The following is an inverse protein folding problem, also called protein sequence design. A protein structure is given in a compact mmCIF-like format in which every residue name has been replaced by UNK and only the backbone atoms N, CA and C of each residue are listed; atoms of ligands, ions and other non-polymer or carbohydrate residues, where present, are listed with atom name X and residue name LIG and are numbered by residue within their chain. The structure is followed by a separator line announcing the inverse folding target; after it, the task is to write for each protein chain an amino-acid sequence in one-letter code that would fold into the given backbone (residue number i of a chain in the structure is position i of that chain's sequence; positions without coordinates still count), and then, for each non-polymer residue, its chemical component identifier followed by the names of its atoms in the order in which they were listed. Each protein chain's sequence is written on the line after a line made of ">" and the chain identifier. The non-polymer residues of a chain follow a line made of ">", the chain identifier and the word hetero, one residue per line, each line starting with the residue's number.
data_IF_320633783837
#
_entry.id   IF_320633783837
#
_cell.length_a   1.000
_cell.length_b   1.000
_cell.length_c   1.000
_cell.angle_alpha   90.00
_cell.angle_beta   90.00
_cell.angle_gamma   90.00
#
_symmetry.space_group_name_H-M   'P 1'
#
loop_
_entity.id
_entity.type
_entity.pdbx_description
1 polymer ?
#
# COMPACT_ATOMS: atom_id res chain seq x y z
N UNK A 1 -0.59 61.46 -47.71
CA UNK A 1 -1.78 60.69 -47.29
C UNK A 1 -1.02 58.88 -46.82
N UNK A 2 -0.14 59.17 -45.64
CA UNK A 2 0.33 58.14 -45.28
C UNK A 2 -0.53 57.43 -43.87
N UNK A 3 -0.43 56.37 -44.10
CA UNK A 3 -1.93 55.49 -43.03
C UNK A 3 -0.74 54.60 -42.51
N UNK A 4 -0.48 54.91 -41.21
CA UNK A 4 0.44 54.10 -40.19
C UNK A 4 -0.50 53.07 -39.68
N UNK A 5 -0.09 51.20 -40.22
CA UNK A 5 -1.09 50.33 -39.68
C UNK A 5 0.21 49.77 -38.50
N UNK A 6 -0.02 50.38 -37.19
CA UNK A 6 0.51 49.80 -36.23
C UNK A 6 0.07 48.09 -35.96
N UNK A 7 0.56 47.24 -36.13
CA UNK A 7 0.70 46.06 -35.82
C UNK A 7 0.69 45.76 -34.33
N UNK A 8 -0.83 45.41 -33.46
CA UNK A 8 -0.32 45.15 -31.91
C UNK A 8 -0.34 43.71 -31.97
N UNK A 9 1.02 43.31 -31.73
CA UNK A 9 1.61 42.10 -31.41
C UNK A 9 0.92 41.92 -29.83
N UNK A 10 -0.27 40.65 -29.75
CA UNK A 10 -0.46 40.26 -28.33
C UNK A 10 0.57 39.03 -27.88
N UNK A 11 1.68 39.47 -27.35
CA UNK A 11 1.97 38.43 -26.56
C UNK A 11 1.00 37.62 -25.94
N UNK A 12 1.01 36.34 -26.12
CA UNK A 12 0.07 35.23 -24.36
C UNK A 12 1.15 34.44 -24.10
N UNK A 13 1.18 35.11 -23.20
CA UNK A 13 2.05 34.60 -21.80
C UNK A 13 1.21 32.90 -21.81
N UNK A 14 1.78 32.33 -21.94
CA UNK A 14 1.43 31.20 -21.66
C UNK A 14 2.08 30.64 -20.01
N UNK A 15 0.89 31.05 -18.94
CA UNK A 15 1.19 30.66 -17.58
C UNK A 15 1.42 28.99 -17.63
N UNK A 16 2.38 28.82 -17.96
CA UNK A 16 2.43 27.02 -17.35
C UNK A 16 2.27 26.62 -15.79
N UNK A 17 1.33 26.42 -15.57
CA UNK A 17 1.04 26.22 -14.18
C UNK A 17 1.37 24.97 -13.83
N UNK A 18 2.60 24.81 -13.46
CA UNK A 18 3.67 23.53 -12.91
C UNK A 18 3.02 23.45 -11.64
N UNK A 19 1.72 22.78 -11.71
CA UNK A 19 1.22 22.01 -10.35
C UNK A 19 2.62 20.78 -9.96
N UNK A 20 3.22 21.60 -9.00
CA UNK A 20 4.01 20.93 -8.49
C UNK A 20 3.48 19.84 -7.15
N UNK A 21 3.42 18.21 -8.04
CA UNK A 21 3.25 17.24 -7.33
C UNK A 21 3.72 17.27 -6.02
N UNK A 22 3.21 18.17 -5.18
CA UNK A 22 3.88 17.97 -3.93
C UNK A 22 4.49 16.50 -3.41
N UNK A 23 5.88 16.28 -3.30
CA UNK A 23 6.45 14.61 -2.99
C UNK A 23 6.21 14.71 -1.18
N UNK A 24 6.09 13.64 -0.45
CA UNK A 24 6.06 13.45 0.87
C UNK A 24 7.43 14.04 1.71
N UNK A 25 6.98 14.63 2.31
CA UNK A 25 8.10 15.37 3.04
C UNK A 25 8.57 14.43 4.43
N UNK A 26 7.71 13.19 4.42
CA UNK A 26 7.94 12.22 5.63
C UNK A 26 9.75 11.96 5.43
N UNK A 27 10.33 11.84 6.74
CA UNK A 27 11.60 11.62 6.93
C UNK A 27 11.74 10.42 5.77
N UNK A 28 10.93 9.54 6.49
CA UNK A 28 11.16 7.74 6.28
C UNK A 28 11.37 7.41 4.89
N UNK A 29 10.50 8.10 3.94
CA UNK A 29 10.51 7.89 2.55
C UNK A 29 11.65 8.12 1.83
N UNK A 30 12.96 8.94 2.45
CA UNK A 30 14.21 8.90 1.84
C UNK A 30 14.86 7.92 2.29
N UNK A 31 15.16 7.56 3.65
CA UNK A 31 15.29 6.10 3.94
C UNK A 31 15.27 4.70 3.24
N UNK A 32 13.67 4.81 3.13
CA UNK A 32 13.03 3.79 2.08
C UNK A 32 13.67 3.85 0.59
N UNK A 33 13.50 4.73 0.03
CA UNK A 33 14.44 5.19 -1.22
C UNK A 33 15.80 4.58 -1.24
N UNK A 34 16.90 5.08 -0.25
CA UNK A 34 18.31 4.41 -0.23
C UNK A 34 18.49 3.12 0.09
N UNK A 35 17.29 2.20 0.67
CA UNK A 35 17.17 0.90 1.03
C UNK A 35 16.54 0.22 -0.38
N UNK A 36 15.45 0.92 -1.02
CA UNK A 36 15.29 0.34 -2.64
C UNK A 36 15.97 0.70 -3.48
N UNK A 37 16.89 1.26 -3.01
CA UNK A 37 18.67 1.60 -3.88
C UNK A 37 19.47 0.69 -3.69
N UNK A 38 19.46 0.18 -2.65
CA UNK A 38 20.82 -0.88 -2.11
C UNK A 38 21.95 0.39 -1.50
N UNK A 39 21.87 1.48 -1.32
CA UNK A 39 22.59 2.47 -0.99
C UNK A 39 23.17 2.41 0.46
N UNK A 40 21.88 1.86 1.08
CA UNK A 40 21.99 1.21 2.85
C UNK A 40 20.77 -0.07 2.88
N UNK A 41 21.62 -0.82 3.56
CA UNK A 41 21.05 -2.27 3.93
C UNK A 41 20.09 -2.24 5.14
N UNK A 42 19.34 -3.34 5.25
CA UNK A 42 19.09 -4.05 6.69
C UNK A 42 18.52 -5.42 6.61
N UNK A 43 19.76 -5.75 7.31
CA UNK A 43 19.83 -7.07 7.87
C UNK A 43 18.72 -7.44 8.82
N UNK A 44 18.10 -6.45 9.46
CA UNK A 44 17.57 -7.03 10.91
C UNK A 44 16.29 -6.97 10.58
N UNK A 45 15.61 -6.41 10.07
CA UNK A 45 14.44 -6.67 9.95
C UNK A 45 13.79 -7.89 9.72
N UNK A 46 12.29 -7.72 10.46
CA UNK A 46 11.47 -9.06 9.74
C UNK A 46 11.49 -9.05 7.84
N UNK A 47 11.47 -10.64 7.45
CA UNK A 47 11.28 -10.68 6.01
C UNK A 47 9.87 -11.24 5.63
N UNK A 48 9.34 -10.36 5.48
CA UNK A 48 7.71 -10.52 4.60
C UNK A 48 7.53 -11.50 3.28
N UNK A 49 6.31 -12.49 2.86
CA UNK A 49 6.23 -12.63 2.20
C UNK A 49 5.17 -12.09 1.62
N UNK A 50 4.80 -12.24 0.19
CA UNK A 50 3.83 -11.83 -0.23
C UNK A 50 2.82 -11.99 -0.26
N UNK A 51 1.64 -11.42 0.09
CA UNK A 51 0.44 -11.16 0.74
C UNK A 51 -0.30 -11.99 -0.19
N UNK A 52 -0.38 -12.93 -0.76
CA UNK A 52 -1.19 -13.03 -2.40
C UNK A 52 -0.90 -15.05 -2.37
N UNK A 53 -1.01 -15.88 -2.78
CA UNK A 53 -1.13 -17.30 -3.52
C UNK A 53 0.56 -17.53 -3.83
N UNK A 54 1.12 -18.57 -3.84
CA UNK A 54 2.14 -18.96 -4.72
C UNK A 54 2.23 -19.19 -6.07
N UNK A 55 2.86 -18.78 -6.68
CA UNK A 55 2.41 -18.84 -8.30
C UNK A 55 1.63 -17.90 -8.68
N UNK A 56 1.12 -16.94 -7.76
CA UNK A 56 0.83 -15.96 -8.37
C UNK A 56 1.56 -14.09 -8.64
N UNK A 57 1.05 -13.40 -9.46
CA UNK A 57 1.76 -12.49 -9.68
C UNK A 57 1.20 -10.95 -9.66
N UNK A 58 1.29 -9.80 -9.03
CA UNK A 58 0.15 -8.66 -9.15
C UNK A 58 0.92 -7.42 -9.22
N UNK A 59 0.64 -6.29 -9.78
CA UNK A 59 1.44 -5.38 -9.54
C UNK A 59 1.20 -4.13 -8.87
N UNK A 60 2.51 -4.13 -7.99
CA UNK A 60 2.55 -2.89 -7.30
C UNK A 60 2.06 -1.31 -7.50
N UNK A 61 0.48 -1.21 -7.32
CA UNK A 61 0.40 -0.14 -7.99
C UNK A 61 0.77 1.52 -7.19
N UNK A 62 1.03 1.49 -6.28
CA UNK A 62 1.50 2.16 -5.13
C UNK A 62 2.57 1.83 -4.35
N UNK A 63 3.05 2.69 -3.43
CA UNK A 63 4.33 2.13 -2.80
C UNK A 63 4.53 3.27 -1.44
N UNK A 64 5.99 2.70 -0.40
CA UNK A 64 5.98 3.63 0.41
C UNK A 64 6.05 5.03 -0.25
N UNK A 65 5.14 6.04 0.90
CA UNK A 65 4.81 7.53 0.64
C UNK A 65 5.41 7.92 -0.88
N UNK A 66 4.03 7.20 -1.53
CA UNK A 66 3.64 7.94 -2.66
C UNK A 66 3.24 8.87 -3.27
N UNK A 67 2.76 9.08 -4.69
CA UNK A 67 2.35 10.82 -4.54
C UNK A 67 0.88 10.58 -4.38
N UNK A 68 -0.08 9.30 -4.47
CA UNK A 68 -1.56 9.78 -4.97
C UNK A 68 -2.13 9.83 -3.05
N UNK A 69 -2.75 8.59 -2.59
CA UNK A 69 -3.13 8.13 -1.16
C UNK A 69 -2.26 8.19 -0.30
N UNK A 70 -1.14 7.49 -0.20
CA UNK A 70 0.12 7.48 1.05
C UNK A 70 1.15 8.25 1.11
N UNK A 71 1.00 9.57 0.76
CA UNK A 71 2.15 10.54 1.00
C UNK A 71 2.71 10.57 2.34
N UNK A 72 2.05 10.25 3.35
CA UNK A 72 2.06 10.00 4.75
C UNK A 72 2.14 8.37 5.49
N UNK A 73 2.19 7.84 4.36
CA UNK A 73 1.54 6.28 4.60
C UNK A 73 3.02 4.98 3.98
N UNK A 74 3.25 4.47 5.01
CA UNK A 74 4.34 3.28 4.48
C UNK A 74 3.41 2.39 4.17
N UNK A 75 2.93 2.35 2.91
CA UNK A 75 1.63 1.26 2.68
C UNK A 75 1.78 0.83 1.32
N UNK A 76 1.24 0.10 1.24
CA UNK A 76 1.76 -0.61 -0.30
C UNK A 76 0.46 -1.43 -1.26
N UNK A 77 0.08 -0.98 -2.45
CA UNK A 77 -1.45 -1.12 -3.03
C UNK A 77 -0.70 -1.86 -4.10
N UNK A 78 -1.39 -3.46 -3.80
CA UNK A 78 -1.52 -4.63 -4.92
C UNK A 78 -2.64 -4.56 -5.73
N UNK A 79 -2.61 -4.46 -7.14
CA UNK A 79 -3.85 -4.73 -7.95
C UNK A 79 -3.91 -6.21 -7.75
N UNK A 80 -5.46 -5.92 -7.54
CA UNK A 80 -6.12 -7.63 -7.68
C UNK A 80 -7.15 -7.22 -8.33
N UNK A 81 -7.90 -8.62 -8.64
CA UNK A 81 -9.29 -9.09 -9.32
C UNK A 81 -9.82 -8.87 -7.72
N UNK A 82 -11.46 -8.82 -7.85
CA UNK A 82 -12.18 -9.45 -6.79
C UNK A 82 -12.14 -10.68 -6.28
N UNK A 83 -12.30 -11.35 -5.33
CA UNK A 83 -12.07 -12.69 -4.65
C UNK A 83 -10.99 -13.16 -4.81
N UNK A 84 -10.07 -11.98 -5.08
CA UNK A 84 -8.36 -12.58 -5.26
C UNK A 84 -8.05 -12.87 -3.91
N UNK A 85 -7.63 -14.51 -3.27
CA UNK A 85 -7.41 -14.86 -1.83
C UNK A 85 -6.17 -14.30 -1.59
N UNK A 86 -6.40 -13.81 -0.63
CA UNK A 86 -5.42 -13.04 0.29
C UNK A 86 -4.42 -14.05 1.64
N UNK A 87 -3.34 -13.73 1.43
CA UNK A 87 -2.51 -14.64 2.52
C UNK A 87 -1.78 -13.63 3.43
N UNK A 88 -1.72 -14.67 4.29
CA UNK A 88 -1.03 -13.94 5.59
C UNK A 88 0.60 -14.10 5.16
N UNK A 89 1.08 -12.58 5.46
CA UNK A 89 2.60 -12.32 4.97
C UNK A 89 3.21 -12.17 6.13
N UNK A 90 3.14 -12.90 7.16
CA UNK A 90 3.68 -13.34 8.36
C UNK A 90 2.98 -14.14 9.23
N UNK A 91 3.18 -14.82 10.21
CA UNK A 91 2.59 -15.72 10.93
C UNK A 91 2.08 -14.69 12.23
N UNK A 92 0.67 -15.09 12.99
CA UNK A 92 0.56 -14.23 14.14
C UNK A 92 -1.01 -14.69 14.41
N UNK A 93 -1.03 -13.58 15.55
CA UNK A 93 -2.49 -14.25 16.17
C UNK A 93 -3.40 -13.03 15.38
N UNK A 94 -4.62 -13.06 14.60
CA UNK A 94 -5.56 -12.02 14.20
C UNK A 94 -6.20 -11.40 15.51
N UNK A 95 -6.08 -10.06 15.59
CA UNK A 95 -6.41 -9.35 16.57
C UNK A 95 -7.68 -8.36 16.06
N UNK A 96 -7.87 -8.03 14.60
CA UNK A 96 -9.22 -7.74 14.02
C UNK A 96 -9.64 -8.27 12.83
N UNK A 97 -10.62 -8.50 12.96
CA UNK A 97 -11.73 -8.71 11.75
C UNK A 97 -12.82 -7.25 11.31
N UNK A 98 -12.57 -6.62 10.61
CA UNK A 98 -14.15 -6.50 9.80
C UNK A 98 -14.46 -6.64 8.26
N UNK A 99 -15.78 -7.17 8.11
CA UNK A 99 -16.43 -7.76 6.77
C UNK A 99 -17.49 -7.19 6.40
N UNK A 100 -17.88 -6.68 7.05
CA UNK A 100 -19.42 -6.25 7.20
C UNK A 100 -20.05 -5.44 6.11
N UNK A 101 -18.34 -4.50 5.80
CA UNK A 101 -18.63 -3.37 4.93
C UNK A 101 -18.95 -3.82 3.14
N UNK A 102 -19.96 -3.34 2.63
CA UNK A 102 -20.66 -3.71 1.36
C UNK A 102 -20.22 -2.41 0.39
N UNK A 103 -20.07 -1.48 0.50
CA UNK A 103 -19.34 0.22 -0.32
C UNK A 103 -18.61 0.32 -0.36
N UNK A 104 -17.88 0.94 -1.63
CA UNK A 104 -16.47 1.28 -1.33
C UNK A 104 -16.77 2.40 -2.89
N UNK A 105 -15.81 3.52 -3.03
CA UNK A 105 -15.68 4.57 -3.94
C UNK A 105 -14.70 5.43 -3.72
N UNK A 106 -14.22 6.38 -4.53
CA UNK A 106 -13.56 7.44 -4.41
C UNK A 106 -14.26 8.76 -4.21
N UNK A 107 -14.73 8.39 -2.62
CA UNK A 107 -14.60 9.51 -1.56
C UNK A 107 -14.72 8.66 -0.55
N UNK A 108 -14.41 10.13 0.52
CA UNK A 108 -14.18 10.02 1.91
C UNK A 108 -15.26 9.27 2.83
N UNK A 109 -16.52 9.50 2.64
CA UNK A 109 -17.48 9.04 3.08
C UNK A 109 -17.70 7.25 2.93
N UNK A 110 -16.65 6.90 2.08
CA UNK A 110 -17.02 5.24 2.10
C UNK A 110 -15.86 4.35 3.26
N UNK A 111 -14.80 5.44 3.64
CA UNK A 111 -14.14 4.85 5.00
C UNK A 111 -14.73 3.48 6.03
N UNK A 112 -15.84 4.00 6.65
CA UNK A 112 -16.24 3.29 7.28
C UNK A 112 -16.87 1.92 6.77
N UNK A 113 -17.00 1.68 5.42
CA UNK A 113 -17.19 0.51 4.72
C UNK A 113 -16.00 -0.21 4.79
N UNK A 114 -14.69 -0.03 4.62
CA UNK A 114 -13.54 -0.43 4.62
C UNK A 114 -13.35 -1.92 5.21
N UNK A 115 -13.52 -3.02 4.66
CA UNK A 115 -13.11 -4.40 5.82
C UNK A 115 -11.87 -5.07 5.69
N UNK A 116 -11.30 -5.35 6.82
CA UNK A 116 -9.97 -5.23 7.43
C UNK A 116 -9.48 -6.67 7.57
N UNK A 117 -8.39 -7.36 7.85
CA UNK A 117 -7.95 -8.16 8.53
C UNK A 117 -6.73 -7.42 9.36
N UNK A 118 -6.34 -7.36 10.61
CA UNK A 118 -5.49 -7.69 11.08
C UNK A 118 -4.65 -8.51 12.21
N UNK A 119 -3.24 -8.77 11.54
CA UNK A 119 -2.64 -9.97 12.36
C UNK A 119 -1.38 -8.98 13.12
N UNK A 120 -1.04 -9.45 14.27
CA UNK A 120 -0.12 -9.22 15.47
C UNK A 120 0.73 -10.21 15.45
N UNK A 121 1.95 -9.75 15.49
CA UNK A 121 3.19 -10.21 15.19
C UNK A 121 3.80 -10.97 16.96
N UNK A 122 4.78 -11.76 16.76
CA UNK A 122 5.96 -12.13 17.99
C UNK A 122 6.32 -11.06 18.81
N UNK A 123 6.71 -10.25 17.64
CA UNK A 123 7.40 -9.09 18.13
C UNK A 123 7.10 -7.76 18.24
N UNK A 124 5.38 -8.04 18.85
CA UNK A 124 4.48 -7.12 18.67
C UNK A 124 3.86 -5.82 17.37
N UNK A 125 4.76 -6.22 16.08
CA UNK A 125 4.35 -5.84 15.00
C UNK A 125 2.83 -6.05 14.73
N UNK A 126 2.41 -5.28 13.90
CA UNK A 126 0.99 -5.37 13.19
C UNK A 126 0.81 -5.44 11.87
N UNK A 127 0.55 -6.32 11.07
CA UNK A 127 0.08 -6.30 9.71
C UNK A 127 -1.39 -6.05 9.25
N UNK A 128 -1.51 -4.73 8.68
CA UNK A 128 -3.37 -4.85 8.47
C UNK A 128 -3.49 -4.63 6.31
N UNK A 129 -4.81 -6.00 6.29
CA UNK A 129 -5.02 -5.99 4.53
C UNK A 129 -6.15 -5.51 4.44
N UNK A 130 -6.59 -4.76 3.71
CA UNK A 130 -7.46 -3.43 3.40
C UNK A 130 -8.08 -3.71 2.61
N UNK A 131 -9.39 -3.21 1.99
CA UNK A 131 -10.36 -3.29 0.72
C UNK A 131 -10.85 -4.92 0.87
N UNK A 132 -10.82 -5.77 1.61
CA UNK A 132 -11.21 -6.75 1.35
C UNK A 132 -12.79 -6.80 1.02
N UNK A 133 -13.19 -8.16 0.42
CA UNK A 133 -15.19 -8.44 -0.38
C UNK A 133 -15.36 -8.35 1.34
N UNK A 134 -16.99 -7.84 1.28
CA UNK A 134 -17.99 -8.09 1.72
C UNK A 134 -17.79 -9.60 2.04
N UNK A 135 -18.13 -9.88 3.68
CA UNK A 135 -18.12 -11.41 4.15
C UNK A 135 -16.83 -12.14 3.21
N UNK A 136 -15.79 -11.55 3.26
CA UNK A 136 -14.68 -12.12 2.54
C UNK A 136 -13.69 -12.21 3.73
N UNK A 137 -13.53 -12.39 4.85
CA UNK A 137 -12.63 -13.13 5.77
C UNK A 137 -12.91 -14.77 5.86
N UNK A 138 -11.31 -15.48 5.82
CA UNK A 138 -11.58 -16.79 6.25
C UNK A 138 -11.18 -17.19 7.62
N UNK A 139 -10.38 -15.73 8.45
CA UNK A 139 -10.22 -16.40 9.87
C UNK A 139 -11.31 -15.24 10.89
N UNK A 140 -10.70 -15.85 11.76
CA UNK A 140 -11.73 -14.61 13.53
C UNK A 140 -11.18 -14.07 14.01
N UNK A 141 -11.27 -13.41 14.77
CA UNK A 141 -10.65 -12.84 15.82
C UNK A 141 -10.10 -13.88 17.22
N UNK A 142 -8.70 -14.18 17.98
CA UNK A 142 -7.75 -14.76 18.13
C UNK A 142 -7.60 -16.18 17.73
N UNK A 143 -7.82 -16.66 15.93
CA UNK A 143 -7.33 -17.26 15.38
C UNK A 143 -5.76 -17.56 15.10
N UNK A 144 -5.03 -18.23 15.11
CA UNK A 144 -3.50 -18.39 14.84
C UNK A 144 -3.05 -18.70 13.75
N UNK A 145 -2.58 -17.95 12.90
CA UNK A 145 -2.31 -17.98 11.32
C UNK A 145 -1.13 -18.15 11.23
N UNK A 146 -0.39 -18.74 10.07
CA UNK A 146 0.98 -19.20 9.48
C UNK A 146 1.00 -18.31 8.64
N UNK A 147 2.19 -18.19 8.06
CA UNK A 147 2.36 -17.58 6.77
C UNK A 147 2.35 -17.73 5.61
N UNK A 148 1.92 -17.31 4.95
CA UNK A 148 1.03 -18.05 3.34
C UNK A 148 -0.08 -18.75 3.49
N UNK A 149 -0.75 -18.63 5.01
CA UNK A 149 -1.91 -18.91 4.83
C UNK A 149 -2.68 -18.18 4.21
N UNK A 150 -4.29 -18.74 3.55
CA UNK A 150 -5.29 -18.15 3.25
C UNK A 150 -5.84 -17.30 4.41
N UNK A 151 -6.42 -15.91 4.40
CA UNK A 151 -6.81 -15.46 5.25
C UNK A 151 -7.61 -14.59 5.23
N UNK A 152 -8.12 -14.35 3.33
CA UNK A 152 -8.91 -13.38 3.09
C UNK A 152 -9.30 -13.29 1.42
N UNK A 153 -10.76 -12.50 0.78
CA UNK A 153 -10.87 -12.03 -0.28
C UNK A 153 -10.70 -10.87 -0.46
N UNK A 154 -10.06 -10.15 -1.47
CA UNK A 154 -9.58 -9.02 -2.07
C UNK A 154 -10.93 -8.41 -2.74
N UNK A 155 -10.86 -7.29 -2.60
CA UNK A 155 -12.17 -6.59 -2.83
C UNK A 155 -11.84 -5.15 -3.04
N UNK A 156 -13.19 -4.69 -3.05
CA UNK A 156 -13.09 -2.62 -3.67
C UNK A 156 -14.64 -2.21 -2.27
N UNK A 157 -13.86 -2.70 -1.00
CA UNK A 157 -14.76 -2.32 0.26
C UNK A 157 -14.14 -1.02 0.67
N UNK A 158 -14.68 -0.05 1.44
CA UNK A 158 -14.13 1.46 1.77
C UNK A 158 -13.55 2.61 0.98
N UNK A 159 -12.80 3.25 1.26
CA UNK A 159 -12.45 4.88 0.11
C UNK A 159 -11.20 3.71 -1.25
N UNK A 160 -11.29 3.70 -1.95
CA UNK A 160 -10.68 3.19 -3.15
C UNK A 160 -11.26 3.12 -4.47
N UNK A 161 -10.59 3.34 -5.38
CA UNK A 161 -10.74 3.42 -6.87
C UNK A 161 -11.11 1.84 -7.68
N UNK A 162 -10.54 1.29 -7.30
CA UNK A 162 -10.50 -0.20 -7.85
C UNK A 162 -9.93 -1.35 -6.95
N UNK A 163 -10.42 -2.04 -7.52
CA UNK A 163 -10.35 -3.65 -6.39
C UNK A 163 -8.14 -3.82 -6.17
N UNK A 164 -7.98 -3.74 -4.73
CA UNK A 164 -6.22 -4.03 -4.78
C UNK A 164 -6.20 -4.21 -3.32
N UNK A 165 -5.28 -5.22 -2.64
CA UNK A 165 -5.00 -5.01 -1.24
C UNK A 165 -4.17 -4.00 -1.12
N UNK A 166 -5.14 -2.95 -0.20
CA UNK A 166 -3.92 -2.56 0.82
C UNK A 166 -3.38 -2.86 1.81
N UNK A 167 -1.94 -2.90 1.92
CA UNK A 167 -0.89 -3.58 3.12
C UNK A 167 -0.10 -2.74 3.39
N UNK A 168 -0.34 -2.48 4.83
CA UNK A 168 0.35 -1.80 5.94
C UNK A 168 0.79 -2.62 7.29
N UNK A 169 2.34 -1.90 8.10
CA UNK A 169 2.36 -2.76 9.06
C UNK A 169 2.99 -1.50 9.81
N UNK A 170 2.86 -1.50 10.66
CA UNK A 170 2.43 -1.18 12.09
C UNK A 170 3.74 -1.09 13.08
N UNK A 171 4.75 -0.67 13.62
CA UNK A 171 5.68 -0.91 15.02
C UNK A 171 5.37 -0.33 15.75
N UNK A 172 5.26 -0.34 17.51
CA UNK A 172 5.29 0.36 18.42
C UNK A 172 6.74 0.61 18.54
N UNK A 173 6.63 2.38 18.52
CA UNK A 173 7.63 2.54 18.63
C UNK A 173 8.58 2.61 20.07
N UNK A 174 7.95 2.18 20.93
CA UNK A 174 9.12 2.18 23.03
C UNK A 174 8.27 3.45 23.24
N UNK A 175 7.72 4.77 23.02
CA UNK A 175 7.00 5.93 23.55
C UNK A 175 6.04 5.83 23.39
N UNK A 176 4.94 5.04 22.82
CA UNK A 176 3.52 4.88 23.09
C UNK A 176 3.14 5.36 21.94
N UNK A 177 3.40 5.03 20.95
CA UNK A 177 3.08 5.74 19.10
C UNK A 177 3.04 4.13 18.55
N UNK A 178 1.97 4.03 17.71
CA UNK A 178 2.19 3.25 16.85
C UNK A 178 2.81 4.28 15.41
N UNK A 179 4.07 3.69 14.33
CA UNK A 179 4.65 4.13 13.50
C UNK A 179 4.21 2.87 12.21
N UNK A 180 3.90 3.60 10.85
CA UNK A 180 3.91 2.68 10.00
C UNK A 180 5.37 2.38 9.42
N UNK A 181 5.45 1.33 8.94
CA UNK A 181 7.19 1.14 8.77
C UNK A 181 7.07 0.47 7.24
N UNK A 182 8.32 1.19 6.81
CA UNK A 182 8.47 0.00 5.51
C UNK A 182 8.74 -1.15 5.91
N UNK A 183 8.46 -2.25 4.77
CA UNK A 183 9.15 -3.99 5.04
C UNK A 183 9.99 -4.48 4.02
N UNK A 184 10.70 -5.00 4.13
CA UNK A 184 11.58 -5.92 3.12
C UNK A 184 10.43 -7.46 2.62
N UNK A 185 10.28 -7.90 1.67
CA UNK A 185 9.92 -8.95 0.91
C UNK A 185 10.62 -9.98 0.39
N UNK A 186 10.58 -11.46 0.60
CA UNK A 186 11.23 -12.00 -0.13
C UNK A 186 10.43 -12.49 -1.35
N UNK A 187 11.26 -12.21 -2.67
CA UNK A 187 10.54 -12.42 -4.07
C UNK A 187 11.90 -12.77 -4.63
N UNK A 188 11.53 -13.24 -5.94
CA UNK A 188 11.82 -14.14 -6.49
C UNK A 188 13.42 -13.50 -7.64
N UNK A 189 13.19 -12.09 -6.91
CA UNK A 189 14.68 -11.43 -7.52
C UNK A 189 15.64 -11.10 -5.70
N UNK A 190 14.96 -12.16 -4.85
CA UNK A 190 15.96 -11.82 -3.12
C UNK A 190 15.20 -11.25 -2.80
N UNK A 191 15.45 -10.89 -1.12
CA UNK A 191 15.04 -10.37 -0.23
C UNK A 191 14.79 -8.32 -0.50
N UNK A 192 14.06 -8.04 -0.94
CA UNK A 192 13.98 -6.70 -1.33
C UNK A 192 12.83 -5.65 -0.74
N UNK A 193 13.16 -3.62 -0.59
CA UNK A 193 12.43 -3.37 -0.77
C UNK A 193 10.98 -3.34 -1.77
N UNK A 194 9.86 -3.34 -1.81
CA UNK A 194 9.27 -3.20 -3.03
C UNK A 194 9.47 -1.99 -3.57
N UNK A 195 8.92 -1.54 -4.95
CA UNK A 195 8.71 -0.73 -5.58
C UNK A 195 7.73 -0.25 -6.73
N UNK A 196 7.02 0.79 -6.45
CA UNK A 196 5.69 0.99 -7.16
C UNK A 196 6.20 0.84 -8.84
N UNK A 197 4.89 0.77 -9.70
CA UNK A 197 4.80 -0.02 -11.15
C UNK A 197 6.07 -1.19 -11.75
N UNK A 198 5.59 -2.05 -10.36
CA UNK A 198 6.62 -3.43 -10.42
C UNK A 198 5.61 -4.58 -10.62
N UNK A 199 5.87 -5.39 -11.36
CA UNK A 199 4.86 -6.92 -11.02
C UNK A 199 6.23 -7.54 -9.79
N UNK A 200 5.31 -8.31 -9.06
CA UNK A 200 5.56 -9.44 -7.88
C UNK A 200 5.59 -10.89 -8.36
N UNK A 201 5.95 -12.00 -8.46
CA UNK A 201 5.50 -12.90 -8.51
C UNK A 201 5.96 -13.64 -6.62
N UNK A 202 4.96 -14.31 -6.43
CA UNK A 202 5.06 -14.98 -4.92
C UNK A 202 5.36 -16.53 -5.99
N UNK A 203 6.78 -16.71 -5.42
CA UNK A 203 7.63 -18.08 -5.48
C UNK A 203 7.75 -19.35 -4.37
N UNK A 204 7.24 -18.86 -3.26
CA UNK A 204 7.20 -19.38 -2.05
C UNK A 204 6.55 -20.06 -1.45
#
# INVERSE_FOLDING_TARGET
>A
MNSNNRVHIILFAAVILVSGCAVSNNPQRQQIRQLQKGIIKDDTSFVYHLPYVKDTKHLLVQGYFSRYSHKERAALDFKMKRGTTICAAREGIVVRVKEDGNKGGWNKKYRPYGNVIVIQHADGSRAGYWHLQFNGALVNVGDTVKQDQPIGLSGKTGYTLFPHLHFIVWRFDGKGQWQQVGTRFKTAKGIQYLRPMRHYSNKY
#
